data_IF_938242828827
#
_entry.id   IF_938242828827
#
_cell.length_a   1.000
_cell.length_b   1.000
_cell.length_c   1.000
_cell.angle_alpha   90.00
_cell.angle_beta   90.00
_cell.angle_gamma   90.00
#
_symmetry.space_group_name_H-M   'P 1'
#
loop_
_entity.id
_entity.type
_entity.pdbx_description
1 polymer ?
#
# COMPACT_ATOMS: atom_id res chain seq x y z
N UNK A 1 -24.86 -4.85 10.12
CA UNK A 1 -24.59 -5.31 11.15
C UNK A 1 -23.63 -6.54 10.74
N UNK A 2 -22.27 -6.56 11.19
CA UNK A 2 -21.34 -7.78 10.84
C UNK A 2 -22.10 -8.89 10.92
N UNK A 3 -22.42 -9.24 9.69
CA UNK A 3 -23.60 -10.75 9.60
C UNK A 3 -22.33 -11.85 9.83
N UNK A 4 -21.06 -11.58 9.25
CA UNK A 4 -20.28 -12.78 9.72
C UNK A 4 -19.83 -13.06 10.53
N UNK A 5 -19.65 -11.97 11.63
CA UNK A 5 -19.11 -12.64 12.95
C UNK A 5 -19.84 -13.74 14.05
N UNK A 6 -21.57 -13.32 13.88
CA UNK A 6 -22.00 -14.08 14.25
C UNK A 6 -22.10 -15.64 13.48
N UNK A 7 -21.97 -15.98 12.52
CA UNK A 7 -21.76 -17.30 12.07
C UNK A 7 -20.46 -18.50 12.92
N UNK A 8 -20.67 -19.22 12.83
CA UNK A 8 -19.92 -20.37 13.68
C UNK A 8 -19.08 -20.72 12.51
N UNK A 9 -17.64 -21.36 12.68
CA UNK A 9 -16.46 -21.33 12.30
C UNK A 9 -16.13 -22.13 11.02
N UNK A 10 -17.40 -23.07 11.50
CA UNK A 10 -17.75 -24.08 10.05
C UNK A 10 -18.55 -23.02 8.84
N UNK A 11 -19.27 -22.47 9.41
CA UNK A 11 -20.17 -21.17 8.51
C UNK A 11 -19.14 -20.45 8.02
N UNK A 12 -18.21 -19.91 8.64
CA UNK A 12 -17.14 -19.10 7.94
C UNK A 12 -16.42 -19.41 6.83
N UNK A 13 -15.76 -20.65 7.43
CA UNK A 13 -14.78 -21.39 6.56
C UNK A 13 -15.99 -22.02 5.23
N UNK A 14 -16.84 -22.61 5.24
CA UNK A 14 -17.28 -22.34 4.23
C UNK A 14 -17.59 -21.48 3.03
N UNK A 15 -17.69 -20.12 3.82
CA UNK A 15 -18.38 -19.15 2.82
C UNK A 15 -17.28 -18.61 2.33
N UNK A 16 -15.95 -18.68 3.06
CA UNK A 16 -14.97 -18.44 2.44
C UNK A 16 -14.24 -19.17 1.40
N UNK A 17 -14.27 -20.33 1.59
CA UNK A 17 -14.07 -21.72 0.37
C UNK A 17 -14.94 -21.50 -0.64
N UNK A 18 -16.17 -21.43 -0.40
CA UNK A 18 -17.07 -20.84 -1.91
C UNK A 18 -16.85 -19.47 -2.55
N UNK A 19 -16.20 -18.44 -1.58
CA UNK A 19 -15.88 -17.16 -2.00
C UNK A 19 -14.76 -17.50 -2.76
N UNK A 20 -13.34 -18.45 -2.92
CA UNK A 20 -12.18 -18.45 -2.71
C UNK A 20 -12.25 -19.43 -4.46
N UNK A 21 -12.84 -20.05 -4.83
CA UNK A 21 -13.54 -20.82 -5.76
C UNK A 21 -13.87 -19.98 -6.37
N UNK A 22 -14.97 -18.81 -6.29
CA UNK A 22 -15.46 -18.21 -7.37
C UNK A 22 -14.31 -17.15 -7.65
N UNK A 23 -13.16 -16.50 -6.91
CA UNK A 23 -12.50 -15.35 -7.04
C UNK A 23 -11.31 -16.20 -8.10
N UNK A 24 -11.11 -17.26 -7.92
CA UNK A 24 -9.41 -18.25 -7.76
C UNK A 24 -8.50 -17.55 -7.30
N UNK A 25 -8.96 -17.23 -5.78
CA UNK A 25 -7.68 -16.98 -4.94
C UNK A 25 -7.69 -18.08 -3.83
N UNK A 26 -6.75 -18.27 -3.15
CA UNK A 26 -6.38 -18.90 -1.96
C UNK A 26 -7.42 -19.15 -0.77
N UNK A 27 -8.02 -19.65 -0.02
CA UNK A 27 -9.06 -19.16 0.96
C UNK A 27 -8.67 -18.12 1.80
N UNK A 28 -7.09 -18.65 2.45
CA UNK A 28 -6.48 -17.74 3.32
C UNK A 28 -6.08 -16.61 2.87
N UNK A 29 -6.31 -16.17 1.56
CA UNK A 29 -6.35 -15.04 1.10
C UNK A 29 -7.41 -13.86 1.08
N UNK A 30 -8.97 -14.67 0.98
CA UNK A 30 -9.95 -14.40 0.89
C UNK A 30 -10.39 -14.40 2.20
N UNK A 31 -9.74 -14.49 3.27
CA UNK A 31 -9.69 -14.47 4.87
C UNK A 31 -9.05 -13.18 5.29
N UNK A 32 -7.91 -13.19 4.90
CA UNK A 32 -6.82 -11.51 4.95
C UNK A 32 -7.52 -10.59 4.31
N UNK A 33 -8.05 -10.84 2.93
CA UNK A 33 -8.99 -9.56 2.73
C UNK A 33 -9.82 -9.43 3.78
N UNK A 34 -11.20 -10.24 4.00
CA UNK A 34 -12.09 -9.88 4.99
C UNK A 34 -11.22 -9.02 5.70
N UNK A 35 -10.33 -9.73 6.61
CA UNK A 35 -9.17 -8.55 7.63
C UNK A 35 -9.09 -7.51 7.50
N UNK A 36 -8.80 -7.46 6.24
CA UNK A 36 -7.90 -5.65 5.79
C UNK A 36 -9.24 -5.13 5.65
N UNK A 37 -10.03 -5.24 4.96
CA UNK A 37 -11.43 -4.77 4.78
C UNK A 37 -11.86 -3.90 6.39
N UNK A 38 -12.23 -5.04 7.03
CA UNK A 38 -12.91 -5.19 8.57
C UNK A 38 -11.75 -4.13 9.16
N UNK A 39 -10.72 -4.53 9.32
CA UNK A 39 -9.77 -3.12 9.93
C UNK A 39 -9.47 -1.69 9.25
N UNK A 40 -9.66 -1.59 8.35
CA UNK A 40 -9.51 -0.24 7.26
C UNK A 40 -10.85 0.59 7.28
N UNK A 41 -12.46 0.06 7.49
CA UNK A 41 -13.34 0.45 7.86
C UNK A 41 -13.14 0.91 9.20
N UNK A 42 -13.15 0.39 10.25
CA UNK A 42 -12.82 0.85 11.76
C UNK A 42 -11.35 1.69 11.88
N UNK A 43 -10.55 1.82 10.87
CA UNK A 43 -9.88 2.87 10.99
C UNK A 43 -10.38 4.04 10.68
N UNK A 44 -11.23 4.27 9.40
CA UNK A 44 -12.01 4.94 9.30
C UNK A 44 -13.13 6.16 9.99
N UNK A 45 -13.19 5.09 10.82
CA UNK A 45 -14.22 5.87 11.80
C UNK A 45 -13.86 6.47 13.21
N UNK A 46 -12.36 6.58 13.23
CA UNK A 46 -11.35 7.20 13.92
C UNK A 46 -11.22 8.95 14.36
N UNK A 47 -11.49 9.68 15.26
CA UNK A 47 -11.73 10.96 15.18
C UNK A 47 -10.81 11.79 14.63
N UNK A 48 -9.92 11.35 13.76
CA UNK A 48 -8.97 12.04 12.99
C UNK A 48 -9.05 10.89 11.05
N UNK A 49 -10.03 10.21 11.55
CA UNK A 49 -10.15 9.97 9.66
C UNK A 49 -10.28 10.80 8.53
N UNK A 50 -11.01 12.00 9.12
CA UNK A 50 -10.53 13.42 8.11
C UNK A 50 -9.29 13.55 7.70
N UNK A 51 -8.37 13.43 8.08
CA UNK A 51 -6.92 14.09 7.86
C UNK A 51 -5.92 12.48 7.67
N UNK A 52 -6.76 11.29 7.12
CA UNK A 52 -6.10 10.34 6.58
C UNK A 52 -6.61 9.88 5.31
N UNK A 53 -5.49 9.13 4.60
CA UNK A 53 -5.45 8.66 3.11
C UNK A 53 -5.35 7.16 3.53
N UNK A 54 -5.87 6.34 2.59
CA UNK A 54 -5.80 5.59 1.93
C UNK A 54 -4.39 4.83 1.00
N UNK A 55 -3.31 4.58 0.84
CA UNK A 55 -2.37 4.60 -0.26
C UNK A 55 -2.11 3.16 -0.28
N UNK A 56 -1.06 3.00 -0.81
CA UNK A 56 -0.13 2.07 -1.62
C UNK A 56 -0.84 0.55 -2.42
N UNK A 57 -0.25 -0.25 -2.80
CA UNK A 57 -0.48 -1.43 -3.39
C UNK A 57 -1.89 -1.89 -3.25
N UNK A 58 -2.35 -2.21 -2.07
CA UNK A 58 -3.44 -2.38 -1.57
C UNK A 58 -4.98 -1.64 -2.30
N UNK A 59 -4.44 -0.05 -2.50
CA UNK A 59 -5.39 0.41 -3.03
C UNK A 59 -5.92 -0.06 -4.58
N UNK A 60 -4.53 -0.45 -5.09
CA UNK A 60 -4.61 -1.15 -6.37
C UNK A 60 -5.20 -2.57 -6.83
N UNK A 61 -5.29 -2.91 -5.38
CA UNK A 61 -5.93 -4.20 -5.53
C UNK A 61 -7.34 -4.10 -5.23
N UNK A 62 -7.66 -2.96 -3.88
CA UNK A 62 -9.09 -2.83 -4.59
C UNK A 62 -9.99 -2.19 -5.50
N UNK A 63 -8.83 -1.27 -6.47
CA UNK A 63 -9.32 -1.10 -7.55
C UNK A 63 -9.74 -1.54 -8.58
N UNK A 64 -9.15 -3.01 -8.67
CA UNK A 64 -9.31 -3.85 -9.88
C UNK A 64 -8.10 -3.90 -10.88
N UNK A 65 -7.27 -2.81 -10.62
CA UNK A 65 -6.26 -2.10 -11.43
C UNK A 65 -4.81 -3.25 -11.37
N UNK A 66 -4.48 -4.92 -10.63
CA UNK A 66 -3.55 -5.17 -10.20
C UNK A 66 -4.20 -6.46 -9.99
N UNK A 67 -4.14 -7.32 -10.32
CA UNK A 67 -4.11 -9.40 -10.22
C UNK A 67 -3.08 -9.87 -9.56
N UNK A 68 -2.30 -8.99 -8.05
CA UNK A 68 -1.82 -9.82 -7.68
C UNK A 68 -2.67 -9.37 -5.73
N UNK A 69 -1.81 -10.17 -5.18
CA UNK A 69 -2.11 -10.24 -3.59
C UNK A 69 -1.24 -9.21 -3.09
N UNK A 70 -2.25 -8.34 -1.99
CA UNK A 70 -1.34 -7.18 -1.56
C UNK A 70 -2.64 -7.09 -0.23
N UNK A 71 -1.87 -6.89 0.75
CA UNK A 71 -2.60 -6.98 2.56
C UNK A 71 -1.99 -6.23 3.22
N UNK A 72 -1.58 -5.39 3.20
CA UNK A 72 -1.01 -4.32 3.85
C UNK A 72 -1.57 -2.90 3.62
N UNK A 73 -2.12 -2.37 5.13
CA UNK A 73 -2.81 -1.46 4.95
C UNK A 73 -1.95 -0.14 5.12
N UNK A 74 -1.52 0.56 3.82
CA UNK A 74 -0.59 2.22 4.13
C UNK A 74 -1.57 3.24 4.25
N UNK A 75 -1.42 3.64 5.48
CA UNK A 75 -1.80 5.38 5.79
C UNK A 75 -0.94 6.34 5.74
N UNK A 76 -1.55 7.32 4.82
CA UNK A 76 -0.65 8.74 5.31
C UNK A 76 -1.50 9.83 6.14
N UNK A 77 -1.19 10.06 7.43
CA UNK A 77 -1.98 11.43 8.38
C UNK A 77 -1.36 12.53 7.71
N UNK A 78 -2.31 13.25 7.69
CA UNK A 78 -1.44 14.77 7.12
C UNK A 78 -1.02 15.35 8.36
N UNK A 79 -0.12 15.77 7.77
CA UNK A 79 1.21 16.46 9.13
C UNK A 79 0.46 17.70 9.98
N UNK A 80 -0.67 18.20 9.34
CA UNK A 80 -1.66 19.40 10.24
C UNK A 80 -1.89 18.72 11.54
N UNK A 81 -2.09 17.29 11.46
CA UNK A 81 -2.41 16.86 12.72
C UNK A 81 -1.60 16.92 13.62
N UNK A 82 -0.57 17.22 13.52
CA UNK A 82 0.35 17.78 14.45
C UNK A 82 0.95 18.94 14.23
N UNK A 83 0.24 19.93 13.72
CA UNK A 83 0.85 21.43 13.88
C UNK A 83 1.31 21.91 12.31
N UNK A 84 1.67 20.78 11.70
CA UNK A 84 2.67 21.26 10.58
C UNK A 84 2.48 21.68 9.02
N UNK A 85 2.37 22.63 8.58
CA UNK A 85 2.25 23.09 7.61
C UNK A 85 3.44 23.41 6.52
N UNK A 86 3.15 23.18 5.31
CA UNK A 86 3.77 23.83 3.94
C UNK A 86 5.15 22.84 4.01
N UNK A 87 6.43 23.13 3.43
CA UNK A 87 7.88 22.78 3.71
C UNK A 87 8.25 22.78 5.21
N UNK A 88 8.84 21.82 4.91
CA UNK A 88 9.74 21.94 6.81
C UNK A 88 11.05 21.92 6.35
N UNK A 89 11.58 22.44 7.86
CA UNK A 89 13.18 21.99 8.03
C UNK A 89 13.49 20.91 8.21
N UNK A 90 14.63 20.56 8.06
CA UNK A 90 15.04 19.08 8.70
C UNK A 90 14.59 18.97 10.32
N UNK A 91 15.08 19.92 11.16
CA UNK A 91 14.26 19.99 12.80
C UNK A 91 13.24 19.54 12.68
N UNK A 92 12.53 20.21 11.85
CA UNK A 92 10.95 20.30 11.89
C UNK A 92 10.55 18.51 11.52
N UNK A 93 11.53 18.39 10.49
CA UNK A 93 10.92 16.92 9.49
C UNK A 93 11.20 15.57 11.29
N UNK A 94 12.47 15.63 11.84
CA UNK A 94 12.86 15.40 13.17
C UNK A 94 11.68 14.80 14.25
N UNK A 95 10.66 16.36 14.13
CA UNK A 95 10.29 16.61 14.98
C UNK A 95 8.51 16.14 14.91
N UNK A 96 8.61 16.11 13.52
CA UNK A 96 6.90 15.34 12.70
C UNK A 96 7.17 13.73 12.96
N UNK A 97 8.58 13.25 12.46
CA UNK A 97 8.70 12.29 12.65
C UNK A 97 8.55 11.77 14.32
N UNK A 98 9.21 12.27 15.22
CA UNK A 98 9.04 11.64 16.87
C UNK A 98 7.28 11.65 17.16
N UNK A 99 6.89 12.78 17.14
CA UNK A 99 5.10 12.89 16.96
C UNK A 99 4.68 12.26 16.17
N UNK A 100 4.61 12.00 15.18
CA UNK A 100 3.64 11.08 14.85
C UNK A 100 3.76 9.35 15.19
N UNK A 101 4.99 9.29 14.90
CA UNK A 101 5.51 7.63 15.68
C UNK A 101 4.85 7.35 16.91
N UNK A 102 5.22 8.17 18.08
CA UNK A 102 4.29 8.33 19.46
C UNK A 102 2.52 8.72 19.12
N UNK A 103 2.28 9.25 18.59
CA UNK A 103 0.87 8.96 18.30
C UNK A 103 0.33 8.22 17.48
N UNK A 104 1.21 7.20 16.64
CA UNK A 104 0.71 6.06 15.99
C UNK A 104 0.61 4.89 17.49
N UNK A 105 1.76 4.49 18.04
CA UNK A 105 2.07 3.68 19.17
C UNK A 105 1.07 4.05 20.10
N UNK A 106 0.59 4.95 20.74
CA UNK A 106 0.14 5.79 21.80
C UNK A 106 -1.31 5.65 21.65
N UNK A 107 -1.86 6.44 20.70
CA UNK A 107 -2.69 7.39 20.82
C UNK A 107 -3.81 6.25 19.28
N UNK A 108 -3.35 6.30 18.45
CA UNK A 108 -3.82 5.49 17.14
C UNK A 108 -3.91 4.13 17.55
N UNK A 109 -3.21 3.30 18.35
CA UNK A 109 -3.26 1.62 18.67
C UNK A 109 -4.38 1.35 19.44
N UNK A 110 -4.51 2.51 20.64
CA UNK A 110 -5.44 2.39 21.58
C UNK A 110 -7.02 3.04 21.19
N UNK A 111 -6.98 3.99 20.56
CA UNK A 111 -8.60 3.82 20.10
C UNK A 111 -8.70 2.98 18.66
N UNK A 112 -8.17 2.58 18.17
CA UNK A 112 -8.06 1.33 17.26
C UNK A 112 -8.75 -0.15 17.66
N UNK A 113 -7.88 -0.18 19.23
CA UNK A 113 -8.43 -0.63 19.73
C UNK A 113 -9.83 -1.07 20.73
N UNK A 114 -10.72 0.07 21.04
CA UNK A 114 -12.02 0.35 21.36
C UNK A 114 -12.41 0.51 19.74
N UNK A 115 -12.00 0.83 18.99
CA UNK A 115 -13.04 0.70 17.83
C UNK A 115 -13.30 -0.98 17.29
N UNK A 116 -12.39 -1.75 17.59
CA UNK A 116 -12.29 -3.32 17.43
C UNK A 116 -13.18 -3.95 18.36
N UNK A 117 -13.28 -3.52 19.56
CA UNK A 117 -14.44 -3.85 20.74
C UNK A 117 -15.28 -3.25 20.43
N UNK A 118 -15.92 -2.59 20.50
CA UNK A 118 -17.17 -1.77 19.59
C UNK A 118 -17.80 -2.49 18.18
N UNK A 119 -17.24 -3.06 17.32
CA UNK A 119 -17.24 -3.91 16.40
C UNK A 119 -17.40 -5.72 17.15
N UNK A 120 -17.39 -5.66 18.03
CA UNK A 120 -17.55 -7.08 18.51
C UNK A 120 -16.33 -8.08 18.13
N UNK A 121 -15.11 -7.52 17.81
CA UNK A 121 -14.04 -8.56 16.81
C UNK A 121 -12.97 -8.36 18.33
N UNK A 122 -12.89 -8.15 19.90
CA UNK A 122 -11.92 -7.70 20.50
C UNK A 122 -11.05 -9.13 21.08
N UNK A 123 -12.53 -10.19 21.18
CA UNK A 123 -11.66 -11.74 21.49
C UNK A 123 -11.09 -12.33 19.95
N UNK A 124 -11.25 -11.83 18.73
CA UNK A 124 -10.71 -12.50 17.56
C UNK A 124 -9.60 -12.21 16.90
N UNK A 125 -8.78 -10.85 17.34
CA UNK A 125 -7.53 -10.24 16.98
C UNK A 125 -7.32 -9.67 18.31
N UNK A 126 -5.41 -9.37 18.01
CA UNK A 126 -5.16 -8.87 18.95
C UNK A 126 -3.83 -7.44 18.38
N UNK A 127 -3.67 -6.45 18.99
CA UNK A 127 -2.98 -5.35 18.25
C UNK A 127 -1.58 -5.02 19.15
N UNK A 128 -0.90 -4.97 18.23
CA UNK A 128 0.73 -4.98 18.55
C UNK A 128 1.27 -3.72 17.91
N UNK A 129 1.41 -2.39 18.45
CA UNK A 129 2.22 -2.00 18.11
C UNK A 129 3.71 -1.97 17.42
N UNK A 130 4.65 -1.63 17.03
CA UNK A 130 5.99 -1.81 16.42
C UNK A 130 6.44 -1.10 17.40
N UNK A 131 7.84 -1.45 18.14
CA UNK A 131 8.40 -1.18 19.38
C UNK A 131 9.37 0.11 18.84
N UNK A 132 9.56 0.87 19.68
CA UNK A 132 10.76 1.36 19.80
C UNK A 132 11.94 1.07 18.96
N UNK A 133 12.32 1.66 18.22
CA UNK A 133 14.09 1.29 17.46
C UNK A 133 15.10 1.73 18.53
N UNK A 134 16.02 2.07 17.54
CA UNK A 134 17.56 2.61 18.37
C UNK A 134 18.05 3.54 17.89
N UNK A 135 19.04 4.26 18.48
CA UNK A 135 19.62 5.70 17.84
C UNK A 135 18.84 6.54 17.04
N UNK A 136 19.22 6.45 15.52
CA UNK A 136 18.28 7.22 14.66
C UNK A 136 16.70 6.83 13.90
N UNK A 137 16.75 5.58 14.53
CA UNK A 137 15.81 4.71 14.34
C UNK A 137 14.90 4.81 15.38
N UNK A 138 14.73 5.22 16.88
CA UNK A 138 13.92 5.06 17.92
C UNK A 138 12.70 5.87 17.92
N UNK A 139 12.45 6.51 16.72
CA UNK A 139 11.11 6.56 16.47
C UNK A 139 10.76 6.03 15.00
N UNK A 140 10.20 5.11 14.65
CA UNK A 140 9.89 4.26 13.24
C UNK A 140 8.96 5.17 12.91
N UNK A 141 9.06 5.48 11.45
CA UNK A 141 8.14 6.33 10.76
C UNK A 141 8.61 5.83 9.15
N UNK A 142 7.20 5.58 8.11
CA UNK A 142 6.53 4.73 9.26
C UNK A 142 6.31 4.03 9.81
N UNK A 143 5.78 3.68 11.32
CA UNK A 143 5.11 3.58 12.19
C UNK A 143 4.13 2.00 11.75
N UNK A 144 4.76 0.87 12.35
CA UNK A 144 3.67 -0.18 12.23
C UNK A 144 3.00 -0.78 12.94
N UNK A 145 1.59 -1.03 13.10
CA UNK A 145 0.92 -1.72 13.66
C UNK A 145 0.18 -3.25 13.24
N UNK A 146 0.20 -4.56 14.05
CA UNK A 146 -0.07 -5.70 13.49
C UNK A 146 -1.36 -5.94 14.13
N UNK A 147 -2.29 -5.97 13.53
CA UNK A 147 -3.34 -6.78 13.80
C UNK A 147 -3.74 -8.09 13.77
N UNK A 148 -3.31 -8.97 14.43
CA UNK A 148 -3.16 -10.60 14.45
C UNK A 148 -4.63 -11.06 14.66
N UNK A 149 -5.33 -11.88 13.55
CA UNK A 149 -6.42 -12.33 13.98
C UNK A 149 -6.21 -14.00 14.15
N UNK A 150 -7.69 -14.59 14.33
CA UNK A 150 -7.94 -15.96 14.50
C UNK A 150 -8.37 -16.62 13.61
N UNK A 151 -7.35 -16.99 12.57
CA UNK A 151 -8.00 -17.68 11.68
C UNK A 151 -8.98 -19.06 11.06
N UNK A 152 -9.63 -19.38 10.77
CA UNK A 152 -10.29 -20.69 10.85
C UNK A 152 -9.90 -21.69 9.84
N UNK A 153 -8.69 -21.23 9.51
CA UNK A 153 -7.79 -22.10 8.41
C UNK A 153 -6.86 -22.70 9.53
N UNK A 154 -6.34 -24.03 9.90
CA UNK A 154 -5.78 -24.67 11.15
C UNK A 154 -3.84 -24.62 9.96
N UNK A 155 -3.57 -24.63 8.83
CA UNK A 155 -2.80 -24.10 8.19
C UNK A 155 -2.95 -23.20 7.56
N UNK A 156 -1.60 -22.54 7.88
CA UNK A 156 -1.51 -21.24 7.39
C UNK A 156 -0.19 -20.81 6.34
N UNK A 157 -0.67 -20.20 5.26
CA UNK A 157 0.60 -20.30 3.50
C UNK A 157 1.86 -19.69 4.12
N UNK A 158 2.65 -20.12 3.65
CA UNK A 158 4.32 -19.93 4.38
C UNK A 158 4.54 -18.12 4.43
N UNK A 159 3.58 -17.82 3.29
CA UNK A 159 4.11 -16.07 2.84
C UNK A 159 2.50 -15.25 3.61
N UNK A 160 1.53 -16.06 3.71
CA UNK A 160 -0.11 -15.32 4.45
C UNK A 160 0.26 -15.80 5.70
N UNK A 161 0.46 -14.59 6.58
CA UNK A 161 0.60 -14.74 7.96
C UNK A 161 -1.18 -14.16 8.33
N UNK A 162 -1.67 -14.54 9.58
CA UNK A 162 -3.17 -14.06 9.89
C UNK A 162 -2.93 -13.01 10.74
N UNK A 163 -2.05 -11.63 9.81
CA UNK A 163 -1.85 -11.01 10.68
C UNK A 163 -2.38 -9.75 9.33
N UNK A 164 -3.24 -8.37 9.55
CA UNK A 164 -3.22 -6.99 9.01
C UNK A 164 -2.23 -6.43 9.68
N UNK A 165 -1.15 -5.65 8.55
CA UNK A 165 0.50 -4.71 8.76
C UNK A 165 0.08 -3.44 8.66
N UNK A 166 -0.95 -2.28 9.60
CA UNK A 166 -0.68 -1.26 9.17
C UNK A 166 0.20 -0.22 8.94
N UNK A 167 0.74 -0.12 8.33
CA UNK A 167 2.03 1.72 7.66
C UNK A 167 1.64 2.49 8.28
N UNK A 168 1.95 3.42 8.63
CA UNK A 168 1.40 4.77 8.81
C UNK A 168 1.96 5.85 9.08
N UNK A 169 2.14 7.00 8.32
CA UNK A 169 3.30 7.71 8.51
C UNK A 169 2.34 9.34 8.49
N UNK A 170 3.17 10.14 8.62
CA UNK A 170 3.10 11.63 8.42
C UNK A 170 3.96 12.55 7.52
N UNK A 171 4.59 11.34 6.30
CA UNK A 171 5.53 12.48 5.73
C UNK A 171 5.12 12.30 4.17
N UNK A 172 4.43 11.37 4.21
CA UNK A 172 3.60 11.10 2.67
C UNK A 172 2.74 12.12 2.22
N UNK A 173 2.81 12.41 0.84
CA UNK A 173 1.71 13.77 -0.10
C UNK A 173 0.23 12.98 0.26
N UNK A 174 -0.73 13.73 0.64
CA UNK A 174 -2.07 13.20 1.36
C UNK A 174 -2.89 13.66 -0.25
N UNK A 175 -2.56 14.55 -1.33
CA UNK A 175 -3.37 14.63 -2.33
C UNK A 175 -2.95 14.31 -3.72
N UNK A 176 -3.82 13.76 -4.87
CA UNK A 176 -5.10 13.53 -4.86
C UNK A 176 -5.57 12.59 -4.07
N UNK A 177 -6.75 12.44 -3.30
CA UNK A 177 -7.41 11.05 -3.38
C UNK A 177 -9.24 11.79 -3.67
N UNK A 178 -9.92 10.35 -3.71
CA UNK A 178 -11.48 10.24 -3.79
C UNK A 178 -11.80 8.95 -2.49
N UNK A 179 -13.16 9.55 -2.70
CA UNK A 179 -13.73 8.84 -1.79
C UNK A 179 -14.53 7.73 -1.82
N UNK A 180 -14.16 6.68 -1.90
CA UNK A 180 -14.32 5.21 -2.28
C UNK A 180 -14.55 4.50 -1.14
N UNK A 181 -16.25 3.68 -1.45
CA UNK A 181 -16.66 2.23 -0.44
C UNK A 181 -15.81 1.11 -0.79
N UNK A 182 -15.06 0.56 0.13
CA UNK A 182 -14.11 -0.32 -0.13
C UNK A 182 -15.19 -1.59 0.50
N UNK A 183 -14.99 -2.54 -0.36
CA UNK A 183 -15.98 -4.05 -0.04
C UNK A 183 -14.70 -5.18 -0.20
N UNK A 184 -15.13 -6.11 0.56
CA UNK A 184 -14.12 -7.59 1.17
C UNK A 184 -14.82 -8.75 -0.49
N UNK A 185 -13.91 -9.11 -0.91
CA UNK A 185 -14.00 -10.35 -1.97
C UNK A 185 -15.47 -11.14 -1.31
N UNK A 186 -15.95 -11.47 0.01
CA UNK A 186 -17.04 -11.72 0.21
C UNK A 186 -18.27 -11.04 0.19
N UNK A 187 -18.29 -10.04 0.84
CA UNK A 187 -19.34 -9.16 0.59
C UNK A 187 -19.71 -8.85 -1.06
N UNK A 188 -18.79 -8.64 -2.00
CA UNK A 188 -18.88 -8.59 -3.25
C UNK A 188 -19.43 -10.02 -4.15
N UNK A 189 -19.43 -10.79 -3.99
CA UNK A 189 -19.55 -12.35 -4.05
C UNK A 189 -20.70 -12.72 -3.47
N UNK A 190 -21.14 -12.75 -1.89
CA UNK A 190 -22.16 -13.30 -1.19
C UNK A 190 -23.37 -12.31 -0.85
N UNK A 191 -24.60 -12.45 -0.14
CA UNK A 191 -24.98 -11.56 0.35
C UNK A 191 -25.54 -11.58 1.69
N UNK A 192 -23.63 -12.07 2.12
CA UNK A 192 -23.51 -12.00 3.70
C UNK A 192 -22.73 -10.60 3.63
N UNK A 193 -23.34 -9.66 4.61
CA UNK A 193 -23.10 -8.26 5.17
C UNK A 193 -21.45 -8.45 6.07
N UNK A 194 -20.27 -8.55 5.65
CA UNK A 194 -18.87 -8.31 6.39
C UNK A 194 -18.82 -6.73 6.79
N UNK A 195 -19.29 -6.09 6.36
CA UNK A 195 -19.28 -4.37 6.83
C UNK A 195 -18.95 -4.41 8.86
N UNK A 196 -17.56 -3.99 9.00
CA UNK A 196 -17.35 -3.62 10.09
C UNK A 196 -17.78 -1.87 10.57
N UNK A 197 -17.67 -1.38 9.81
CA UNK A 197 -18.41 -0.20 9.37
C UNK A 197 -18.91 0.17 7.94
N UNK A 198 -20.04 1.43 8.12
CA UNK A 198 -20.63 2.04 6.63
C UNK A 198 -19.69 3.33 6.76
N UNK A 199 -18.84 3.40 5.92
CA UNK A 199 -17.51 4.36 5.90
C UNK A 199 -17.23 4.74 4.37
N UNK A 200 -17.11 5.92 3.97
CA UNK A 200 -15.97 6.37 3.01
C UNK A 200 -14.67 6.67 2.91
N UNK A 201 -13.55 5.90 2.38
CA UNK A 201 -12.70 5.66 2.72
C UNK A 201 -12.32 6.77 1.49
N UNK A 202 -11.31 7.74 2.01
CA UNK A 202 -10.46 8.56 1.23
C UNK A 202 -9.29 7.73 0.78
N UNK A 203 -9.50 7.86 -0.41
CA UNK A 203 -8.07 6.60 -1.08
C UNK A 203 -7.36 7.31 -2.16
N UNK A 204 -5.97 7.22 -1.97
CA UNK A 204 -5.21 7.76 -3.09
C UNK A 204 -5.41 7.41 -4.75
N UNK A 205 -5.65 8.33 -5.67
CA UNK A 205 -5.70 8.21 -6.80
C UNK A 205 -4.81 7.65 -7.70
N UNK A 206 -5.24 6.56 -8.36
CA UNK A 206 -4.19 5.75 -8.80
C UNK A 206 -3.50 6.55 -10.15
N UNK A 207 -3.40 7.39 -10.38
CA UNK A 207 -2.28 8.36 -11.22
C UNK A 207 -1.24 9.32 -10.65
N UNK A 208 -1.82 9.45 -9.16
CA UNK A 208 -0.79 9.61 -8.02
C UNK A 208 -0.03 8.53 -7.34
N UNK A 209 -0.54 7.12 -7.09
CA UNK A 209 0.02 5.93 -7.22
C UNK A 209 1.54 5.55 -8.33
N UNK A 210 0.89 5.58 -9.38
CA UNK A 210 1.72 5.34 -10.60
C UNK A 210 2.52 6.30 -10.64
N UNK A 211 2.72 8.02 -11.00
CA UNK A 211 3.76 8.74 -10.42
C UNK A 211 4.87 8.47 -8.92
N UNK A 212 4.04 8.34 -8.11
CA UNK A 212 4.87 7.73 -6.65
C UNK A 212 5.80 6.35 -6.89
N UNK A 213 4.88 5.28 -7.96
CA UNK A 213 5.64 4.02 -7.75
C UNK A 213 7.02 4.29 -8.80
N UNK A 214 6.73 5.15 -9.77
CA UNK A 214 7.69 5.58 -11.04
C UNK A 214 9.12 6.35 -10.37
N UNK A 215 8.40 7.18 -9.89
CA UNK A 215 9.69 7.78 -9.06
C UNK A 215 10.97 7.26 -7.94
N UNK A 216 9.72 6.02 -7.23
CA UNK A 216 10.13 4.78 -6.46
C UNK A 216 11.18 4.22 -7.16
N UNK A 217 11.31 3.81 -8.41
CA UNK A 217 11.76 3.13 -9.22
C UNK A 217 13.45 3.57 -9.38
N UNK A 218 13.14 4.92 -9.96
CA UNK A 218 14.09 6.11 -10.32
C UNK A 218 15.25 6.23 -9.12
N UNK A 219 14.38 6.17 -7.80
CA UNK A 219 15.27 6.11 -6.73
C UNK A 219 16.29 5.09 -6.81
N UNK A 220 15.19 3.81 -6.83
CA UNK A 220 16.46 2.58 -6.90
C UNK A 220 17.32 2.29 -7.68
N UNK A 221 17.44 2.99 -8.81
CA UNK A 221 18.03 2.74 -9.99
C UNK A 221 19.29 3.96 -10.06
N UNK A 222 18.72 4.85 -9.96
CA UNK A 222 19.84 6.07 -9.73
C UNK A 222 21.19 6.09 -9.51
N UNK A 223 20.92 5.84 -7.96
CA UNK A 223 22.50 5.72 -7.28
C UNK A 223 23.38 4.84 -8.08
N UNK A 224 24.76 4.77 -8.16
CA UNK A 224 25.80 3.72 -8.73
C UNK A 224 25.84 2.68 -7.91
N UNK A 225 24.94 2.65 -6.79
CA UNK A 225 25.18 0.99 -6.01
C UNK A 225 23.28 0.23 -6.21
N UNK A 226 23.10 -0.42 -6.60
CA UNK A 226 21.71 -0.83 -6.78
C UNK A 226 21.14 -0.99 -5.51
N UNK A 227 19.70 -0.62 -4.85
CA UNK A 227 19.74 -1.56 -3.83
C UNK A 227 18.67 -2.88 -3.73
N UNK A 228 19.10 -3.56 -2.62
CA UNK A 228 18.09 -4.45 -2.89
C UNK A 228 16.96 -5.03 -3.48
N UNK A 229 16.82 -5.85 -4.31
CA UNK A 229 15.73 -5.83 -5.10
C UNK A 229 14.09 -6.81 -4.16
N UNK A 230 14.43 -7.35 -2.84
CA UNK A 230 13.71 -8.23 -2.38
C UNK A 230 12.31 -7.22 -1.96
N UNK A 231 11.52 -7.94 -2.30
CA UNK A 231 9.98 -7.54 -2.60
C UNK A 231 9.39 -6.22 -3.48
N UNK A 232 10.53 -5.94 -3.96
CA UNK A 232 10.68 -4.77 -4.80
C UNK A 232 9.89 -5.06 -6.64
N UNK A 233 10.46 -5.97 -6.82
CA UNK A 233 9.65 -6.18 -8.66
C UNK A 233 8.21 -6.06 -8.57
N UNK A 234 7.57 -6.16 -7.22
CA UNK A 234 6.08 -5.47 -7.45
C UNK A 234 5.81 -4.27 -8.00
N UNK A 235 6.79 -3.27 -7.93
CA UNK A 235 6.50 -1.83 -8.09
C UNK A 235 6.83 -1.99 -10.13
N UNK A 236 7.52 -2.62 -10.75
CA UNK A 236 7.44 -2.87 -11.90
C UNK A 236 6.01 -3.82 -12.37
N UNK A 237 5.56 -4.66 -11.55
CA UNK A 237 4.92 -5.48 -12.02
C UNK A 237 3.42 -4.32 -12.08
N UNK A 238 3.51 -3.48 -10.78
CA UNK A 238 2.37 -2.84 -10.71
C UNK A 238 1.87 -1.65 -12.15
N UNK A 239 3.18 -0.93 -12.29
CA UNK A 239 3.29 0.19 -13.59
C UNK A 239 3.27 -0.44 -14.56
N UNK A 240 3.15 -1.86 -15.05
CA UNK A 240 3.03 -2.57 -16.01
C UNK A 240 1.35 -2.78 -16.57
N UNK A 241 0.73 -3.32 -15.19
CA UNK A 241 -0.60 -3.18 -14.95
C UNK A 241 -1.47 -1.97 -15.26
N UNK A 242 -0.64 -0.83 -14.97
CA UNK A 242 -1.42 0.50 -14.95
C UNK A 242 -1.52 0.91 -16.03
N UNK A 243 -0.17 0.80 -16.73
CA UNK A 243 0.19 1.16 -18.57
C UNK A 243 -0.80 0.65 -19.13
N UNK A 244 -2.01 -0.45 -18.63
CA UNK A 244 -2.84 -0.75 -19.70
C UNK A 244 -3.94 0.17 -19.20
N UNK A 245 -3.62 0.88 -18.51
CA UNK A 245 -5.35 1.91 -18.14
C UNK A 245 -4.91 3.71 -18.95
N UNK A 246 -5.19 3.83 -20.17
CA UNK A 246 -5.30 5.16 -21.38
C UNK A 246 -5.57 6.41 -20.18
N UNK A 247 -6.47 6.16 -19.02
CA UNK A 247 -6.89 7.31 -18.19
C UNK A 247 -5.84 7.30 -16.89
N UNK A 248 -5.22 6.41 -17.08
CA UNK A 248 -4.42 6.50 -15.35
C UNK A 248 -2.96 7.07 -16.02
N UNK A 249 -2.47 6.34 -17.49
CA UNK A 249 -1.52 6.62 -18.78
C UNK A 249 -1.05 8.15 -18.75
N UNK A 250 -2.55 8.60 -19.21
CA UNK A 250 -2.54 10.56 -19.29
C UNK A 250 -1.56 11.32 -18.21
N UNK A 251 -1.48 10.51 -17.10
CA UNK A 251 -0.80 11.25 -16.16
C UNK A 251 0.53 11.60 -16.58
N UNK A 252 1.03 10.62 -17.24
CA UNK A 252 2.36 11.79 -17.78
C UNK A 252 2.70 12.35 -18.19
N UNK A 253 1.25 13.30 -18.66
CA UNK A 253 1.44 14.78 -19.07
C UNK A 253 0.68 15.85 -18.45
N UNK A 254 0.67 15.36 -16.85
CA UNK A 254 0.21 15.89 -16.08
C UNK A 254 0.96 16.76 -15.35
N UNK A 255 1.79 18.32 -15.55
CA UNK A 255 3.27 18.35 -15.05
C UNK A 255 2.69 18.90 -13.79
N UNK A 256 1.41 19.60 -13.28
CA UNK A 256 0.96 19.97 -11.90
C UNK A 256 1.19 18.81 -11.05
N UNK A 257 0.69 17.33 -11.07
CA UNK A 257 0.97 16.56 -10.12
C UNK A 257 2.13 15.83 -9.89
N UNK A 258 2.97 15.98 -11.30
CA UNK A 258 4.69 15.41 -11.09
C UNK A 258 5.47 16.32 -10.68
N UNK A 259 5.10 17.55 -10.55
CA UNK A 259 5.82 18.25 -9.91
C UNK A 259 5.58 19.00 -8.69
N UNK A 260 4.26 18.39 -7.76
CA UNK A 260 3.92 18.15 -6.30
C UNK A 260 4.44 17.15 -6.03
N UNK A 261 4.67 15.84 -6.85
CA UNK A 261 5.05 14.79 -6.31
C UNK A 261 6.84 14.88 -6.15
N UNK A 262 6.80 15.52 -7.49
CA UNK A 262 8.56 15.68 -7.61
C UNK A 262 9.06 16.79 -6.20
N UNK A 263 8.86 17.70 -6.06
CA UNK A 263 8.87 18.84 -4.46
C UNK A 263 8.55 18.34 -3.30
N UNK A 264 7.50 17.09 -3.71
CA UNK A 264 7.21 16.92 -2.07
C UNK A 264 8.24 15.61 -1.64
N UNK A 265 8.36 14.53 -2.77
CA UNK A 265 10.26 14.04 -2.49
C UNK A 265 11.22 14.30 -2.06
N UNK A 266 11.67 15.60 -2.96
CA UNK A 266 12.90 16.06 -2.39
C UNK A 266 12.85 16.74 -0.88
N UNK A 267 11.89 17.16 -0.34
CA UNK A 267 11.41 17.94 0.53
C UNK A 267 11.54 16.82 2.05
N UNK A 268 10.93 16.22 1.81
CA UNK A 268 10.17 14.84 2.88
C UNK A 268 10.54 13.68 2.56
N UNK A 269 11.44 12.93 1.74
CA UNK A 269 11.66 11.59 1.68
C UNK A 269 12.99 11.50 0.84
N UNK A 270 13.56 12.90 0.80
CA UNK A 270 15.02 12.55 -0.25
C UNK A 270 16.12 11.84 0.25
N UNK A 271 16.58 11.04 -0.74
CA UNK A 271 17.51 10.02 -1.13
C UNK A 271 19.20 10.92 -1.07
N UNK A 272 19.86 10.23 -0.36
CA UNK A 272 21.16 11.16 -0.28
C UNK A 272 21.69 10.65 -1.36
N UNK A 273 21.63 9.76 -2.14
CA UNK A 273 22.67 9.52 -3.36
C UNK A 273 21.46 9.81 -4.91
N UNK A 274 20.26 10.19 -4.27
CA UNK A 274 19.45 10.63 -5.23
C UNK A 274 19.73 12.29 -6.35
N UNK A 275 19.72 12.43 -7.02
CA UNK A 275 19.75 13.87 -7.81
C UNK A 275 18.28 14.42 -8.11
N UNK A 276 17.80 15.29 -7.25
CA UNK A 276 16.44 16.13 -7.12
C UNK A 276 16.48 16.74 -7.96
N UNK A 277 17.09 17.14 -9.27
CA UNK A 277 17.13 18.34 -10.04
C UNK A 277 15.75 18.33 -10.65
N UNK A 278 15.18 19.50 -11.89
CA UNK A 278 14.34 19.56 -12.44
C UNK A 278 14.00 18.61 -13.61
N UNK A 279 15.01 18.11 -14.01
CA UNK A 279 14.82 17.29 -15.16
C UNK A 279 15.22 15.94 -15.33
N UNK A 280 15.14 15.58 -13.80
CA UNK A 280 14.56 14.31 -13.55
C UNK A 280 13.78 13.50 -14.26
N UNK A 281 12.74 13.83 -14.81
CA UNK A 281 11.74 13.45 -15.35
C UNK A 281 11.98 12.99 -17.31
N UNK A 282 13.01 13.96 -17.79
CA UNK A 282 13.66 13.52 -18.65
C UNK A 282 15.03 12.30 -19.15
N UNK A 283 15.14 11.76 -17.03
CA UNK A 283 16.37 11.33 -17.45
C UNK A 283 15.23 9.84 -16.52
N UNK A 284 14.64 9.47 -16.30
CA UNK A 284 13.77 8.89 -15.49
C UNK A 284 14.21 7.43 -15.95
N UNK A 285 14.71 6.52 -14.55
CA UNK A 285 15.56 5.25 -14.72
C UNK A 285 14.02 4.51 -14.27
N UNK A 286 13.57 3.20 -15.07
CA UNK A 286 12.67 2.32 -14.42
C UNK A 286 13.40 1.14 -14.57
N UNK A 287 14.55 0.53 -14.96
CA UNK A 287 15.04 -0.44 -15.54
C UNK A 287 16.22 -0.74 -14.65
N UNK A 288 16.09 -1.93 -13.74
CA UNK A 288 17.47 -2.31 -13.03
C UNK A 288 18.57 -2.59 -13.64
N UNK A 289 19.83 -1.73 -13.36
CA UNK A 289 20.56 -2.01 -13.64
C UNK A 289 21.48 -3.26 -14.03
N UNK A 290 22.11 -3.32 -14.94
CA UNK A 290 23.02 -4.54 -15.61
C UNK A 290 23.35 -5.72 -14.28
N UNK A 291 24.17 -4.93 -13.46
CA UNK A 291 24.89 -5.87 -12.28
C UNK A 291 24.06 -6.43 -11.15
N UNK A 292 22.65 -6.04 -11.47
CA UNK A 292 21.69 -6.18 -10.46
C UNK A 292 20.53 -6.84 -11.13
N UNK A 293 20.32 -6.55 -12.29
CA UNK A 293 18.76 -7.39 -12.80
C UNK A 293 18.62 -8.59 -12.82
N UNK A 294 19.39 -9.47 -12.66
CA UNK A 294 19.28 -10.79 -12.06
C UNK A 294 18.50 -10.79 -10.71
N UNK A 295 18.97 -10.86 -9.74
CA UNK A 295 18.15 -10.37 -8.48
C UNK A 295 16.88 -10.03 -8.67
N UNK A 296 16.28 -8.88 -9.04
CA UNK A 296 15.06 -8.41 -9.82
C UNK A 296 14.82 -9.34 -10.48
N UNK A 297 14.95 -10.00 -11.57
CA UNK A 297 14.70 -10.85 -12.29
C UNK A 297 13.86 -12.74 -11.00
N UNK A 298 14.43 -12.54 -10.12
CA UNK A 298 14.72 -13.69 -9.37
C UNK A 298 13.36 -13.27 -8.49
N UNK A 299 13.14 -12.18 -7.97
CA UNK A 299 11.95 -11.53 -6.97
C UNK A 299 10.66 -11.78 -7.64
N UNK A 300 11.16 -11.01 -8.63
CA UNK A 300 9.91 -11.48 -9.83
C UNK A 300 9.08 -12.99 -10.21
N UNK A 301 10.03 -13.70 -10.59
CA UNK A 301 9.44 -15.01 -10.88
C UNK A 301 9.00 -15.48 -9.08
N UNK A 302 9.66 -15.63 -8.24
CA UNK A 302 9.31 -15.52 -6.61
C UNK A 302 7.68 -15.10 -6.62
N UNK A 303 7.64 -13.73 -6.79
CA UNK A 303 6.14 -13.18 -6.69
C UNK A 303 5.18 -13.78 -7.40
N UNK A 304 5.45 -14.41 -8.89
CA UNK A 304 4.64 -14.96 -9.99
C UNK A 304 4.02 -15.94 -9.19
N UNK A 305 5.04 -16.84 -8.79
CA UNK A 305 4.68 -17.94 -7.92
C UNK A 305 3.53 -18.11 -6.58
N UNK A 306 3.87 -16.96 -5.90
CA UNK A 306 3.27 -16.29 -4.74
C UNK A 306 2.39 -15.90 -4.51
N UNK A 307 2.24 -14.56 -5.33
CA UNK A 307 1.13 -13.61 -4.92
C UNK A 307 0.68 -12.98 -6.02
N UNK A 308 1.00 -13.75 -7.36
CA UNK A 308 0.02 -13.15 -8.54
C UNK A 308 -0.85 -14.37 -8.76
N UNK A 309 -2.25 -13.78 -9.28
CA UNK A 309 -3.19 -14.80 -9.60
C UNK A 309 -3.77 -14.68 -10.43
N UNK A 310 -2.93 -13.44 -11.44
CA UNK A 310 -3.46 -13.53 -12.85
C UNK A 310 -2.97 -15.00 -14.20
N UNK A 311 -3.89 -15.39 -14.81
CA UNK A 311 -3.31 -16.18 -15.25
C UNK A 311 -2.55 -16.82 -16.26
N UNK A 312 -2.14 -15.75 -16.47
CA UNK A 312 -0.74 -15.56 -17.30
C UNK A 312 -0.06 -13.82 -16.99
N UNK A 313 0.59 -13.59 -16.41
CA UNK A 313 1.37 -12.56 -16.44
C UNK A 313 2.79 -12.87 -17.16
N UNK A 314 2.85 -11.83 -17.22
CA UNK A 314 4.20 -11.06 -18.48
C UNK A 314 5.33 -11.66 -17.78
N UNK A 315 5.95 -12.20 -18.81
CA UNK A 315 7.05 -12.74 -18.01
C UNK A 315 8.34 -11.65 -17.89
N UNK A 316 9.43 -11.62 -16.94
CA UNK A 316 9.94 -10.43 -16.71
C UNK A 316 10.91 -9.74 -18.04
N UNK A 317 11.03 -10.20 -18.83
CA UNK A 317 11.71 -9.31 -19.71
C UNK A 317 10.82 -8.66 -20.57
N UNK A 318 9.49 -9.41 -20.98
CA UNK A 318 8.48 -8.46 -21.57
C UNK A 318 8.22 -7.33 -20.33
N UNK A 319 7.99 -7.39 -18.80
CA UNK A 319 7.65 -6.41 -18.14
C UNK A 319 9.01 -5.74 -18.58
N UNK A 320 10.60 -5.62 -18.36
CA UNK A 320 11.42 -4.59 -18.86
C UNK A 320 11.20 -4.02 -20.34
N UNK A 321 10.32 -4.53 -21.23
CA UNK A 321 10.23 -4.01 -22.17
C UNK A 321 9.40 -2.84 -22.16
N UNK A 322 8.04 -3.19 -21.23
CA UNK A 322 7.31 -2.35 -21.00
C UNK A 322 7.66 -1.24 -20.46
N UNK A 323 8.65 -1.07 -19.30
CA UNK A 323 9.51 -0.24 -18.35
C UNK A 323 10.54 0.79 -19.30
N UNK A 324 10.95 0.28 -20.62
CA UNK A 324 11.70 1.09 -21.42
C UNK A 324 10.68 2.04 -22.37
N UNK A 325 9.56 1.23 -22.53
CA UNK A 325 8.84 1.91 -23.37
C UNK A 325 8.11 3.34 -22.41
N UNK A 326 7.39 3.10 -21.13
CA UNK A 326 7.52 3.74 -19.97
C UNK A 326 8.57 5.41 -20.19
N UNK A 327 9.71 4.98 -20.19
CA UNK A 327 10.59 5.93 -19.78
C UNK A 327 10.88 6.53 -21.48
N UNK A 328 10.59 5.89 -21.93
CA UNK A 328 10.66 6.92 -23.56
C UNK A 328 8.96 7.63 -23.46
N UNK A 329 8.24 7.15 -22.78
CA UNK A 329 6.63 8.20 -23.04
C UNK A 329 7.14 9.26 -21.96
N UNK A 330 7.79 9.36 -20.97
CA UNK A 330 8.27 10.12 -20.05
C UNK A 330 9.25 11.02 -20.69
N UNK A 331 9.99 10.64 -21.04
CA UNK A 331 10.99 11.69 -21.91
C UNK A 331 10.67 12.54 -23.37
N UNK A 332 9.67 11.87 -23.75
CA UNK A 332 9.30 12.04 -25.30
C UNK A 332 7.59 12.86 -25.05
N UNK A 333 7.62 13.56 -23.78
CA UNK A 333 6.39 14.45 -23.39
C UNK A 333 5.97 14.78 -24.89
N UNK A 334 4.36 14.23 -25.15
CA UNK A 334 4.04 14.90 -26.59
C UNK A 334 3.99 15.96 -26.70
N UNK A 335 5.26 16.77 -27.61
CA UNK A 335 5.06 18.47 -28.18
C UNK A 335 4.20 18.22 -28.57
#
# INVERSE_FOLDING_TARGET
MNNYISLTEDQQRLLLLQTAARVGLPEQAVEKDLWVTMILQLVFTLPYAGKMVFKGGTTLAKAGLIERFSEDIDLAIDRSQFGFEGDLTKKQLKTLRKQSSLFVKDTFSEDLRKEIEKAGLAGLCTIEPEPDGEGDMTYPEPRKIHVRYHSVFPQPLPYLRPEVMLEIGARSLIEPYSLVKVESFVSQNTSVDTSAAEVMIPMAEPKKTFLEKAFLLHELFSPGEPRKAERKSRHLYDLEKMMRHPEILSVIADDELWNSIHHHRSVFTPLREVDYTPDIRDRICLIPPDNCIGDWKNDYQAMCESMIYESSPLPFDGVIARMKELENLFRNRMK
#
